data_IF_190393772481
#
_entry.id   IF_190393772481
#
_cell.length_a   1.000
_cell.length_b   1.000
_cell.length_c   1.000
_cell.angle_alpha   90.00
_cell.angle_beta   90.00
_cell.angle_gamma   90.00
#
_symmetry.space_group_name_H-M   'P 1'
#
loop_
_entity.id
_entity.type
_entity.pdbx_description
1 polymer ?
#
# COMPACT_ATOMS: atom_id res chain seq x y z
N UNK A 1 2.55 28.03 27.09
CA UNK A 1 3.39 27.42 27.32
C UNK A 1 4.09 27.41 25.77
N UNK A 2 4.84 27.70 25.54
CA UNK A 2 5.39 27.93 24.17
C UNK A 2 7.00 27.14 24.07
N UNK A 3 6.80 26.40 23.20
CA UNK A 3 8.46 25.52 22.69
C UNK A 3 9.30 26.27 22.51
N UNK A 4 10.21 26.67 23.36
CA UNK A 4 12.02 26.57 23.24
C UNK A 4 11.94 26.41 21.89
N UNK A 5 12.14 27.20 20.59
CA UNK A 5 13.21 26.95 19.50
C UNK A 5 14.52 27.09 20.30
N UNK A 6 15.32 25.33 19.87
CA UNK A 6 16.68 25.36 20.18
C UNK A 6 17.40 25.92 19.09
N UNK A 7 17.89 26.74 19.26
CA UNK A 7 19.00 27.77 18.36
C UNK A 7 20.12 26.72 17.98
N UNK A 8 19.91 26.50 17.03
CA UNK A 8 21.19 25.67 16.06
C UNK A 8 22.57 26.80 16.25
N UNK A 9 23.51 26.11 16.52
CA UNK A 9 24.53 26.81 16.34
C UNK A 9 24.93 27.65 14.89
N UNK A 10 25.13 28.60 14.95
CA UNK A 10 25.71 29.55 13.68
C UNK A 10 27.04 28.64 13.11
N UNK A 11 27.39 28.60 12.11
CA UNK A 11 28.45 27.86 11.52
C UNK A 11 29.66 28.88 10.95
N UNK A 12 30.62 28.82 11.20
CA UNK A 12 31.89 30.02 11.37
C UNK A 12 31.85 29.71 9.79
N UNK A 13 32.08 30.68 8.55
CA UNK A 13 31.71 31.27 7.84
C UNK A 13 33.05 30.28 6.75
N UNK A 14 33.66 30.18 7.28
CA UNK A 14 35.56 29.37 6.20
C UNK A 14 35.04 28.15 5.95
N UNK A 15 34.55 27.25 7.30
CA UNK A 15 34.09 25.73 6.44
C UNK A 15 32.95 25.59 5.78
N UNK A 16 32.19 26.90 4.86
CA UNK A 16 31.06 27.02 4.00
C UNK A 16 32.04 26.30 2.40
N UNK A 17 33.57 27.22 2.58
CA UNK A 17 34.29 27.74 1.24
C UNK A 17 35.15 25.98 1.01
N UNK A 18 35.08 24.97 1.91
CA UNK A 18 35.40 23.49 1.27
C UNK A 18 34.34 22.54 1.38
N UNK A 19 33.06 22.76 1.58
CA UNK A 19 32.14 21.68 1.27
C UNK A 19 32.01 21.02 2.53
N UNK A 20 32.38 20.93 3.42
CA UNK A 20 32.83 20.54 4.54
C UNK A 20 31.53 20.41 5.37
N UNK A 21 30.35 19.33 5.49
CA UNK A 21 28.93 19.28 5.94
C UNK A 21 28.87 19.11 7.35
N UNK A 22 29.49 18.97 8.04
CA UNK A 22 29.21 18.92 9.41
C UNK A 22 30.29 19.68 10.11
N UNK A 23 30.19 20.42 11.29
CA UNK A 23 31.37 20.41 12.32
C UNK A 23 32.26 19.35 12.48
N UNK A 24 33.84 19.43 12.32
CA UNK A 24 34.42 18.27 12.77
C UNK A 24 33.98 18.04 14.05
N UNK A 25 34.23 16.02 14.07
CA UNK A 25 34.26 15.91 15.99
C UNK A 25 35.25 16.07 16.16
N UNK A 26 35.86 16.22 17.58
CA UNK A 26 36.78 15.88 18.42
C UNK A 26 37.83 15.23 18.02
N UNK A 27 37.51 13.95 17.05
CA UNK A 27 37.82 13.01 16.51
C UNK A 27 38.71 13.54 15.42
N UNK A 28 37.95 14.09 14.08
CA UNK A 28 38.32 14.05 13.29
C UNK A 28 39.80 15.24 13.66
N UNK A 29 39.13 16.62 14.44
CA UNK A 29 40.46 17.59 14.94
C UNK A 29 41.15 17.05 15.27
N UNK A 30 41.00 15.70 16.31
CA UNK A 30 42.68 15.31 16.86
C UNK A 30 43.22 14.85 15.61
N UNK A 31 42.53 13.97 14.88
CA UNK A 31 43.06 13.30 13.89
C UNK A 31 44.30 14.13 12.65
N UNK A 32 43.20 15.57 12.64
CA UNK A 32 44.09 16.56 11.58
C UNK A 32 45.53 16.68 12.77
N UNK A 33 45.09 17.31 13.85
CA UNK A 33 46.41 17.51 14.39
C UNK A 33 47.51 16.15 14.27
N UNK A 34 47.07 15.55 14.24
CA UNK A 34 47.99 14.29 14.58
C UNK A 34 48.86 14.05 13.07
N UNK A 35 47.92 14.20 11.93
CA UNK A 35 48.08 13.73 10.78
C UNK A 35 49.04 15.51 10.11
N UNK A 36 49.06 16.58 10.91
CA UNK A 36 49.83 17.83 10.18
C UNK A 36 51.49 17.49 11.53
N UNK A 37 51.13 17.01 12.67
CA UNK A 37 52.40 16.64 13.15
C UNK A 37 52.93 15.75 12.96
N UNK A 38 52.77 14.32 12.04
CA UNK A 38 53.20 13.63 11.54
C UNK A 38 54.24 13.83 9.71
N UNK A 39 53.40 14.88 9.37
CA UNK A 39 53.69 15.70 7.96
C UNK A 39 54.80 16.21 8.33
N UNK A 40 55.04 17.51 9.72
CA UNK A 40 55.57 18.32 9.91
C UNK A 40 57.27 17.50 10.18
N UNK A 41 57.20 16.05 10.76
CA UNK A 41 58.64 15.14 11.04
C UNK A 41 58.50 14.85 9.36
N UNK A 42 57.79 14.39 8.91
CA UNK A 42 58.12 14.16 7.05
C UNK A 42 59.34 14.86 6.59
N UNK A 43 59.50 16.29 6.57
CA UNK A 43 59.74 17.26 5.80
C UNK A 43 61.45 16.84 7.08
N UNK A 44 60.83 17.34 8.35
CA UNK A 44 62.15 17.64 9.30
C UNK A 44 63.19 16.78 9.41
N UNK A 45 63.12 15.12 9.34
CA UNK A 45 63.72 14.08 9.17
C UNK A 45 63.71 13.07 8.21
N UNK A 46 64.48 13.63 7.30
CA UNK A 46 64.57 12.72 5.86
C UNK A 46 64.77 11.14 6.47
N UNK A 47 65.66 11.40 7.15
CA UNK A 47 66.13 9.40 7.40
C UNK A 47 65.21 8.57 8.51
N UNK A 48 63.73 9.23 8.86
CA UNK A 48 63.19 8.77 9.56
C UNK A 48 61.46 9.26 8.46
N UNK A 49 61.52 8.93 7.58
CA UNK A 49 60.21 9.79 7.50
C UNK A 49 59.20 8.30 6.80
N UNK A 50 59.42 7.42 6.91
CA UNK A 50 59.39 5.96 7.00
C UNK A 50 57.60 6.23 7.83
N UNK A 51 58.12 6.24 9.58
CA UNK A 51 57.70 5.66 10.04
C UNK A 51 56.49 6.96 10.35
N UNK A 52 56.66 8.27 10.30
CA UNK A 52 55.53 8.94 10.20
C UNK A 52 54.59 9.06 8.85
N UNK A 53 55.37 8.83 7.36
CA UNK A 53 54.27 8.55 6.23
C UNK A 53 53.29 7.34 6.59
N UNK A 54 53.96 6.58 7.32
CA UNK A 54 53.13 4.88 7.45
C UNK A 54 51.48 5.61 8.63
N UNK A 55 52.28 6.10 9.46
CA UNK A 55 51.27 6.61 10.46
C UNK A 55 50.14 7.40 10.08
N UNK A 56 50.50 8.03 9.20
CA UNK A 56 49.28 9.19 8.40
C UNK A 56 48.38 7.86 7.89
N UNK A 57 48.84 7.36 6.94
CA UNK A 57 47.75 6.15 6.05
C UNK A 57 47.32 5.17 7.20
N UNK A 58 47.77 4.35 8.20
CA UNK A 58 47.15 3.39 9.31
C UNK A 58 46.49 4.36 9.97
N UNK A 59 46.37 5.59 10.37
CA UNK A 59 45.64 6.44 11.85
C UNK A 59 44.38 6.62 10.76
N UNK A 60 44.81 7.22 9.23
CA UNK A 60 43.20 7.73 8.01
C UNK A 60 42.44 5.90 8.12
N UNK A 61 42.97 5.01 7.83
CA UNK A 61 42.45 3.69 7.63
C UNK A 61 41.34 3.36 8.75
N UNK A 62 42.09 3.49 10.27
CA UNK A 62 41.72 3.19 11.37
C UNK A 62 40.23 3.93 11.50
N UNK A 63 40.44 5.30 11.52
CA UNK A 63 39.64 5.91 11.82
C UNK A 63 38.20 6.10 10.76
N UNK A 64 38.43 5.92 9.82
CA UNK A 64 37.49 5.58 8.91
C UNK A 64 36.75 4.39 8.71
N UNK A 65 37.34 3.29 9.22
CA UNK A 65 36.64 2.25 10.13
C UNK A 65 35.49 2.39 11.04
N UNK A 66 36.24 3.45 12.09
CA UNK A 66 35.09 3.73 12.91
C UNK A 66 33.86 4.67 12.82
N UNK A 67 34.28 5.49 11.71
CA UNK A 67 33.46 6.79 10.98
C UNK A 67 33.33 6.82 9.65
N UNK A 68 32.79 6.22 9.04
CA UNK A 68 32.60 6.54 7.56
C UNK A 68 32.41 7.94 7.25
N UNK A 69 33.30 8.56 6.27
CA UNK A 69 32.73 9.79 6.12
C UNK A 69 32.22 9.93 4.71
N UNK A 70 31.61 10.71 4.07
CA UNK A 70 30.96 11.11 2.86
C UNK A 70 31.85 11.03 1.28
N UNK A 71 31.45 10.63 0.49
CA UNK A 71 32.64 10.72 -0.71
C UNK A 71 32.86 11.40 -0.79
N UNK A 72 32.85 12.81 -1.21
CA UNK A 72 33.54 14.01 -1.46
C UNK A 72 34.56 14.15 -0.44
N UNK A 73 34.61 14.26 0.97
CA UNK A 73 35.45 14.60 1.75
C UNK A 73 36.62 13.26 1.98
N UNK A 74 36.10 12.16 1.89
CA UNK A 74 36.70 11.11 1.35
C UNK A 74 37.96 11.07 0.61
N UNK A 75 37.37 11.57 -1.07
CA UNK A 75 38.19 11.95 -2.03
C UNK A 75 39.28 13.00 -2.24
N UNK A 76 38.99 13.78 -1.26
CA UNK A 76 39.72 14.92 -1.12
C UNK A 76 40.58 15.09 -0.28
N UNK A 77 40.70 14.64 1.15
CA UNK A 77 41.24 14.09 1.57
C UNK A 77 42.48 13.07 1.65
N UNK A 78 42.21 12.13 0.84
CA UNK A 78 43.13 11.40 0.02
C UNK A 78 43.96 11.69 -0.43
N UNK A 79 43.28 12.56 -1.73
CA UNK A 79 44.06 13.52 -2.66
C UNK A 79 44.88 14.36 -2.16
N UNK A 80 44.78 15.34 -0.93
CA UNK A 80 45.39 15.77 -0.35
C UNK A 80 46.76 15.21 0.78
N UNK A 81 46.09 14.04 1.41
CA UNK A 81 46.83 13.02 1.57
C UNK A 81 48.29 12.48 0.72
N UNK A 82 47.88 11.98 -0.32
CA UNK A 82 48.21 12.00 -1.36
C UNK A 82 49.28 12.69 -2.45
N UNK A 83 48.83 13.70 -2.16
CA UNK A 83 49.70 14.78 -3.26
C UNK A 83 50.91 15.38 -1.97
N UNK A 84 50.64 15.83 -0.58
CA UNK A 84 51.35 16.02 0.43
C UNK A 84 52.52 15.14 1.11
N UNK A 85 52.14 13.78 0.85
CA UNK A 85 52.89 12.60 1.40
C UNK A 85 54.28 12.48 -0.05
N UNK A 86 53.45 12.38 -1.44
CA UNK A 86 54.67 12.01 -2.80
C UNK A 86 55.38 13.20 -2.16
N UNK A 87 54.89 14.31 -2.58
CA UNK A 87 55.64 15.81 -2.33
C UNK A 87 57.09 15.51 -1.59
N UNK A 88 56.87 14.70 0.00
CA UNK A 88 57.47 14.39 0.77
C UNK A 88 59.11 13.79 0.11
N UNK A 89 58.51 12.12 -0.03
CA UNK A 89 59.58 11.13 -0.48
C UNK A 89 59.74 11.69 -2.61
N UNK A 90 59.52 12.37 -2.88
CA UNK A 90 60.19 12.94 -4.36
C UNK A 90 61.18 13.73 -3.68
N UNK A 91 60.87 14.90 -2.59
CA UNK A 91 62.04 15.56 -2.16
C UNK A 91 63.32 14.54 -1.91
N UNK A 92 63.37 13.60 -1.08
CA UNK A 92 63.93 12.81 -0.42
C UNK A 92 64.58 11.86 -1.44
N UNK A 93 64.14 11.04 -2.57
CA UNK A 93 64.61 10.87 -3.89
C UNK A 93 65.29 11.56 -4.57
N UNK A 94 64.95 13.10 -4.75
CA UNK A 94 65.93 13.72 -5.46
C UNK A 94 66.93 14.36 -5.17
N UNK A 95 67.10 14.02 -3.76
CA UNK A 95 68.64 14.76 -2.87
C UNK A 95 69.02 13.34 -2.76
N UNK A 96 69.13 12.27 -3.54
CA UNK A 96 69.95 11.10 -3.28
C UNK A 96 69.50 9.97 -1.90
N UNK A 97 68.47 10.56 -0.51
CA UNK A 97 68.45 10.02 0.38
C UNK A 97 67.49 8.75 0.60
N UNK A 98 66.96 8.33 -0.64
CA UNK A 98 65.88 7.30 -0.83
C UNK A 98 65.72 6.85 -2.41
N UNK A 99 65.72 5.53 -2.72
CA UNK A 99 65.47 5.02 -3.82
C UNK A 99 64.14 5.71 -4.54
N UNK A 100 64.82 5.37 -5.75
CA UNK A 100 62.78 5.22 -6.80
C UNK A 100 61.63 4.76 -6.44
N UNK A 101 61.83 3.59 -6.18
CA UNK A 101 60.82 2.67 -5.92
C UNK A 101 59.60 3.16 -4.78
N UNK A 102 60.78 3.67 -3.86
CA UNK A 102 59.27 4.37 -2.75
C UNK A 102 58.34 5.20 -2.87
N UNK A 103 58.59 6.06 -4.29
CA UNK A 103 57.64 7.14 -4.51
C UNK A 103 56.35 5.75 -5.39
N UNK A 104 56.57 4.78 -5.34
CA UNK A 104 55.35 3.84 -5.52
C UNK A 104 54.79 3.35 -4.22
N UNK A 105 54.86 3.54 -3.11
CA UNK A 105 53.70 3.12 -2.32
C UNK A 105 53.10 3.72 -2.14
N UNK A 106 53.18 5.29 -2.33
CA UNK A 106 52.03 6.71 -1.98
C UNK A 106 50.64 6.23 -2.49
N UNK A 107 51.12 5.58 -4.28
CA UNK A 107 49.79 5.30 -4.75
C UNK A 107 49.09 4.10 -4.47
N UNK A 108 50.21 3.04 -3.62
CA UNK A 108 49.36 1.58 -3.64
C UNK A 108 48.93 1.92 -1.81
N UNK A 109 49.24 2.50 -1.33
CA UNK A 109 48.23 2.94 0.38
C UNK A 109 47.46 3.87 -0.44
N UNK A 110 47.12 4.62 -1.20
CA UNK A 110 45.98 5.42 -1.56
C UNK A 110 44.78 4.30 -2.16
N UNK A 111 45.51 3.47 -2.75
CA UNK A 111 44.37 2.64 -3.32
C UNK A 111 43.94 1.28 -2.48
N UNK A 112 44.59 0.88 -1.36
CA UNK A 112 44.34 0.16 -0.65
C UNK A 112 43.21 0.74 0.29
N UNK A 113 43.52 1.90 0.82
CA UNK A 113 42.64 2.91 1.74
C UNK A 113 41.37 3.07 0.78
N UNK A 114 41.31 3.56 -0.92
CA UNK A 114 39.90 3.58 -1.29
C UNK A 114 39.24 2.40 -1.26
N UNK A 115 40.17 1.26 -1.37
CA UNK A 115 39.40 -0.17 -1.66
C UNK A 115 38.30 -0.76 -0.27
N UNK A 116 39.24 0.13 1.23
CA UNK A 116 38.90 -0.61 2.07
C UNK A 116 37.63 0.80 2.39
N UNK A 117 37.90 1.79 1.94
CA UNK A 117 36.76 3.16 2.30
C UNK A 117 35.26 1.91 1.42
N UNK A 118 35.86 2.03 0.03
CA UNK A 118 34.48 1.36 -0.90
C UNK A 118 33.85 0.59 -0.01
N UNK A 119 34.74 -0.70 0.16
CA UNK A 119 34.50 -1.92 1.32
C UNK A 119 33.77 -1.77 2.65
N UNK A 120 34.25 -0.66 3.11
CA UNK A 120 33.21 -0.38 4.53
C UNK A 120 32.15 0.61 4.22
N UNK A 121 31.88 1.07 3.04
CA UNK A 121 30.48 2.28 2.63
C UNK A 121 29.61 0.87 1.96
N UNK A 122 29.98 -0.16 0.97
CA UNK A 122 29.40 -1.09 0.42
C UNK A 122 28.17 -1.93 1.77
N UNK A 123 29.34 -2.24 3.07
CA UNK A 123 28.90 -2.99 3.81
C UNK A 123 27.37 -2.09 4.92
N UNK A 124 27.85 -0.82 5.17
CA UNK A 124 26.92 0.09 5.42
C UNK A 124 25.67 0.13 4.66
N UNK A 125 26.11 0.91 3.62
CA UNK A 125 24.64 0.43 2.57
C UNK A 125 23.86 -0.69 2.63
N UNK A 126 24.47 -1.88 2.16
CA UNK A 126 23.81 -3.36 2.70
C UNK A 126 23.13 -3.53 4.12
N UNK A 127 23.86 -2.92 5.66
CA UNK A 127 22.88 -3.14 6.64
C UNK A 127 22.15 -1.72 6.49
N UNK A 128 21.77 -0.99 6.08
CA UNK A 128 21.27 -0.05 5.65
C UNK A 128 19.47 -0.40 5.15
N UNK A 129 19.78 -1.54 4.37
CA UNK A 129 18.75 -1.87 3.42
C UNK A 129 17.60 -3.26 4.17
N UNK A 130 19.11 -3.88 4.82
CA UNK A 130 18.50 -4.85 5.52
C UNK A 130 17.88 -4.11 6.63
N UNK A 131 18.02 -3.57 7.23
CA UNK A 131 17.20 -2.60 8.50
C UNK A 131 16.35 -2.52 8.15
N UNK A 132 16.18 -1.55 6.66
CA UNK A 132 14.98 -1.15 6.10
C UNK A 132 13.74 -2.24 6.16
N UNK A 133 14.60 -3.34 5.38
CA UNK A 133 13.22 -4.41 4.81
C UNK A 133 12.82 -5.51 6.53
N UNK A 134 13.78 -5.15 7.52
CA UNK A 134 13.21 -5.55 8.65
C UNK A 134 12.19 -4.84 9.24
N UNK A 135 12.52 -3.67 9.36
CA UNK A 135 11.39 -2.98 9.75
C UNK A 135 10.19 -3.06 9.10
N UNK A 136 9.89 -2.56 7.73
CA UNK A 136 8.75 -3.14 7.32
C UNK A 136 8.41 -4.37 7.18
N UNK A 137 8.67 -5.42 7.36
CA UNK A 137 7.94 -6.92 7.72
C UNK A 137 7.96 -6.71 9.50
N UNK A 138 8.54 -6.33 10.56
CA UNK A 138 8.06 -5.63 11.62
C UNK A 138 6.69 -6.00 11.51
N UNK A 139 6.84 -4.20 10.84
CA UNK A 139 5.39 -3.70 10.79
C UNK A 139 4.44 -4.24 10.14
N UNK A 140 4.39 -5.00 9.37
CA UNK A 140 3.43 -5.82 8.44
C UNK A 140 3.33 -7.03 9.61
N UNK A 141 3.92 -7.75 10.02
CA UNK A 141 3.81 -8.99 11.75
C UNK A 141 2.65 -8.20 12.29
N UNK A 142 2.73 -6.91 12.69
CA UNK A 142 2.39 -5.91 14.43
C UNK A 142 0.94 -6.20 13.67
N UNK A 143 1.20 -5.40 12.47
CA UNK A 143 -0.72 -5.08 11.55
C UNK A 143 -1.33 -6.23 11.35
N UNK A 144 -0.71 -7.23 11.01
CA UNK A 144 -1.65 -9.19 10.57
C UNK A 144 -1.69 -9.63 12.14
N UNK A 145 -1.44 -9.17 13.38
CA UNK A 145 -1.09 -9.83 14.92
C UNK A 145 -2.58 -8.98 14.93
N UNK A 146 -2.30 -7.94 14.94
CA UNK A 146 -3.38 -6.47 15.61
C UNK A 146 -5.03 -7.26 14.78
N UNK A 147 -5.09 -7.38 13.61
CA UNK A 147 -5.84 -7.69 12.47
C UNK A 147 -6.33 -9.15 13.34
N UNK A 148 -5.63 -10.12 13.50
CA UNK A 148 -6.27 -11.16 14.01
C UNK A 148 -6.96 -11.05 15.51
N UNK A 149 -6.61 -10.36 15.98
CA UNK A 149 -6.69 -10.27 17.53
C UNK A 149 -7.72 -9.24 17.68
N UNK A 150 -8.51 -8.20 16.77
CA UNK A 150 -9.85 -6.95 16.34
C UNK A 150 -10.65 -8.40 16.10
N UNK A 151 -10.31 -9.24 14.89
CA UNK A 151 -11.21 -10.05 13.79
C UNK A 151 -11.45 -11.41 15.33
N UNK A 152 -10.79 -12.06 16.32
CA UNK A 152 -11.39 -12.68 17.30
C UNK A 152 -12.45 -12.16 18.21
N UNK A 153 -12.39 -11.04 18.62
CA UNK A 153 -13.20 -10.08 19.29
C UNK A 153 -14.21 -9.90 19.05
N UNK A 154 -14.11 -9.72 17.59
CA UNK A 154 -15.85 -9.29 16.99
C UNK A 154 -16.53 -10.47 16.36
N UNK A 155 -15.77 -11.95 16.60
CA UNK A 155 -16.53 -12.67 16.51
C UNK A 155 -16.92 -13.31 17.74
N UNK A 156 -16.11 -13.08 18.89
CA UNK A 156 -16.22 -13.86 19.89
C UNK A 156 -18.07 -13.27 20.78
N UNK A 157 -18.22 -11.63 20.56
CA UNK A 157 -19.03 -11.20 20.70
C UNK A 157 -20.10 -11.62 20.69
N UNK A 158 -20.90 -12.20 18.80
CA UNK A 158 -21.97 -12.64 18.40
C UNK A 158 -22.25 -13.99 18.56
N UNK A 159 -20.89 -15.12 18.85
CA UNK A 159 -21.24 -16.22 19.09
C UNK A 159 -21.28 -16.54 20.58
N UNK A 160 -21.12 -15.72 21.60
CA UNK A 160 -21.30 -15.74 22.83
C UNK A 160 -23.03 -15.51 23.10
N UNK A 161 -23.52 -14.91 22.45
CA UNK A 161 -24.77 -14.29 22.37
C UNK A 161 -25.72 -15.42 21.84
N UNK A 162 -24.94 -15.86 20.58
CA UNK A 162 -25.91 -16.66 19.76
C UNK A 162 -26.48 -18.53 20.76
N UNK A 163 -25.17 -18.77 21.17
CA UNK A 163 -24.98 -19.42 22.30
C UNK A 163 -25.46 -19.06 23.56
N UNK A 164 -25.76 -18.26 24.36
CA UNK A 164 -26.90 -17.93 24.86
C UNK A 164 -27.58 -18.18 25.18
N UNK A 165 -28.65 -17.60 23.95
CA UNK A 165 -30.10 -17.49 23.57
C UNK A 165 -30.18 -18.95 23.03
N UNK A 166 -29.47 -19.83 22.25
CA UNK A 166 -29.45 -21.08 21.96
C UNK A 166 -29.59 -22.22 23.56
N UNK A 167 -28.94 -21.94 24.53
CA UNK A 167 -28.53 -22.60 25.98
C UNK A 167 -30.13 -22.53 26.34
N UNK A 168 -30.76 -21.36 26.32
CA UNK A 168 -31.96 -21.06 26.76
C UNK A 168 -33.16 -21.71 25.65
N UNK A 169 -33.25 -21.68 24.96
CA UNK A 169 -33.95 -22.14 24.36
C UNK A 169 -33.92 -23.98 23.77
N UNK A 170 -33.12 -24.52 24.30
CA UNK A 170 -32.46 -25.78 25.03
C UNK A 170 -32.97 -26.02 26.36
N UNK A 171 -33.24 -25.25 27.08
CA UNK A 171 -33.28 -25.92 28.69
C UNK A 171 -35.20 -25.42 28.27
N UNK A 172 -35.74 -24.50 27.86
CA UNK A 172 -36.97 -24.03 27.38
C UNK A 172 -37.60 -25.35 27.11
N UNK A 173 -36.94 -26.33 25.90
CA UNK A 173 -37.37 -27.51 25.36
C UNK A 173 -37.50 -28.61 26.26
N UNK A 174 -35.96 -28.69 26.98
CA UNK A 174 -35.49 -30.14 28.35
C UNK A 174 -36.62 -29.92 29.38
N UNK A 175 -37.12 -28.60 29.96
CA UNK A 175 -38.20 -28.52 31.05
C UNK A 175 -38.99 -29.11 30.52
N UNK A 176 -40.27 -28.87 29.28
CA UNK A 176 -41.03 -29.46 29.04
C UNK A 176 -41.24 -30.72 28.84
N UNK A 177 -40.23 -31.40 28.36
CA UNK A 177 -39.95 -33.41 28.32
C UNK A 177 -40.06 -33.47 29.78
N UNK A 178 -39.73 -33.12 31.27
CA UNK A 178 -39.23 -33.35 32.17
C UNK A 178 -41.12 -33.51 33.65
N UNK A 179 -41.50 -33.04 33.03
CA UNK A 179 -43.38 -32.82 33.42
C UNK A 179 -44.10 -33.53 32.68
N UNK A 180 -44.33 -35.16 32.49
CA UNK A 180 -45.24 -35.99 32.72
C UNK A 180 -46.07 -36.44 34.00
N UNK A 181 -47.05 -35.13 34.09
CA UNK A 181 -47.97 -35.04 34.86
C UNK A 181 -49.39 -34.84 34.52
N UNK A 182 -50.23 -35.77 34.26
CA UNK A 182 -51.76 -35.85 34.20
C UNK A 182 -52.52 -34.36 34.52
N UNK A 183 -52.72 -33.77 34.03
CA UNK A 183 -54.03 -32.85 34.38
C UNK A 183 -54.22 -31.52 34.35
N UNK A 184 -54.76 -30.68 33.33
CA UNK A 184 -55.32 -29.44 33.33
C UNK A 184 -54.92 -29.06 32.21
N UNK A 185 -56.84 -28.74 31.94
CA UNK A 185 -57.45 -28.34 30.91
C UNK A 185 -56.92 -26.22 30.68
N UNK A 186 -56.17 -25.62 30.51
CA UNK A 186 -56.60 -24.09 30.59
C UNK A 186 -55.36 -23.48 30.30
N UNK A 187 -55.32 -22.93 29.01
CA UNK A 187 -54.90 -21.35 28.96
C UNK A 187 -53.11 -21.12 29.82
N UNK A 188 -52.25 -21.11 28.99
CA UNK A 188 -51.06 -20.52 28.99
C UNK A 188 -50.19 -21.22 27.72
N UNK A 189 -50.59 -21.09 26.34
CA UNK A 189 -50.04 -21.41 25.45
C UNK A 189 -49.75 -20.35 24.51
N UNK A 190 -49.43 -18.93 25.03
CA UNK A 190 -49.23 -17.60 24.78
C UNK A 190 -47.94 -16.92 24.93
N UNK A 191 -47.26 -17.17 26.30
CA UNK A 191 -46.19 -16.41 26.50
C UNK A 191 -44.64 -17.56 26.23
N UNK A 192 -44.92 -18.38 25.70
CA UNK A 192 -43.59 -19.43 25.99
C UNK A 192 -43.15 -19.40 25.04
N UNK A 193 -44.31 -19.71 23.59
CA UNK A 193 -44.19 -19.82 22.40
C UNK A 193 -43.60 -17.76 21.41
N UNK A 194 -43.63 -17.11 22.53
CA UNK A 194 -42.89 -16.00 21.71
C UNK A 194 -41.98 -15.39 22.19
N UNK A 195 -41.48 -15.98 23.43
CA UNK A 195 -40.17 -15.84 24.12
C UNK A 195 -39.11 -16.39 23.32
N UNK A 196 -39.61 -18.04 23.02
CA UNK A 196 -38.82 -18.82 21.97
C UNK A 196 -38.66 -18.21 20.70
N UNK A 197 -39.59 -17.80 20.30
CA UNK A 197 -39.31 -17.20 18.62
C UNK A 197 -38.75 -15.88 18.59
N UNK A 198 -38.58 -14.86 19.84
CA UNK A 198 -37.84 -14.23 20.01
C UNK A 198 -36.12 -14.22 19.91
N UNK A 199 -36.05 -15.43 20.54
CA UNK A 199 -34.77 -16.04 21.30
C UNK A 199 -34.31 -16.43 19.82
N UNK A 200 -35.02 -17.42 18.86
CA UNK A 200 -34.59 -17.91 17.38
C UNK A 200 -34.23 -16.42 16.82
N UNK A 201 -35.05 -15.55 16.50
CA UNK A 201 -34.83 -14.42 15.55
C UNK A 201 -33.27 -14.00 16.03
N UNK A 202 -33.17 -13.81 17.66
CA UNK A 202 -31.64 -13.10 17.76
C UNK A 202 -30.80 -14.47 17.37
N UNK A 203 -30.79 -15.49 17.79
CA UNK A 203 -29.81 -16.56 17.48
C UNK A 203 -29.55 -16.36 15.80
N UNK A 204 -30.64 -15.82 14.67
CA UNK A 204 -30.72 -15.88 13.46
C UNK A 204 -29.90 -14.88 13.06
N UNK A 205 -30.28 -13.52 13.52
CA UNK A 205 -29.69 -12.13 13.36
C UNK A 205 -28.44 -12.09 13.66
N UNK A 206 -27.78 -12.91 14.74
CA UNK A 206 -26.53 -13.34 15.25
C UNK A 206 -25.53 -14.05 14.25
N UNK A 207 -25.98 -15.23 13.87
CA UNK A 207 -25.32 -16.16 12.70
C UNK A 207 -25.07 -15.57 11.37
N UNK A 208 -26.37 -14.00 10.99
CA UNK A 208 -26.02 -13.71 10.07
C UNK A 208 -25.32 -12.46 10.21
N UNK A 209 -25.07 -11.64 11.17
CA UNK A 209 -23.84 -11.13 11.61
C UNK A 209 -22.72 -11.83 11.20
N UNK A 210 -22.54 -12.54 12.30
CA UNK A 210 -20.74 -13.45 11.93
C UNK A 210 -20.77 -13.70 10.34
N UNK A 211 -21.69 -14.38 9.72
CA UNK A 211 -21.37 -14.40 8.16
C UNK A 211 -20.61 -13.22 7.44
N UNK A 212 -21.44 -12.03 7.93
CA UNK A 212 -21.07 -10.97 7.10
C UNK A 212 -20.10 -10.50 7.47
N UNK A 213 -19.57 -10.72 8.73
CA UNK A 213 -18.13 -10.24 9.09
C UNK A 213 -17.03 -11.28 8.45
N UNK A 214 -17.26 -12.49 8.93
CA UNK A 214 -16.47 -13.78 7.99
C UNK A 214 -16.16 -13.43 6.36
N UNK A 215 -17.22 -12.84 5.73
CA UNK A 215 -16.78 -12.88 4.80
C UNK A 215 -16.22 -11.60 4.06
N UNK A 216 -16.62 -10.23 4.84
CA UNK A 216 -15.90 -8.89 4.75
C UNK A 216 -14.35 -9.39 5.11
N UNK A 217 -14.14 -9.83 5.73
CA UNK A 217 -12.47 -10.10 6.73
C UNK A 217 -11.74 -11.18 5.77
N UNK A 218 -12.64 -12.37 5.26
CA UNK A 218 -11.84 -12.53 3.96
C UNK A 218 -11.88 -11.89 2.68
N UNK A 219 -12.69 -11.18 2.52
CA UNK A 219 -12.30 -10.48 1.34
C UNK A 219 -11.16 -8.86 1.57
N UNK A 220 -11.15 -8.58 2.78
CA UNK A 220 -10.35 -7.56 3.50
C UNK A 220 -8.88 -8.07 3.72
N UNK A 221 -8.70 -9.27 3.36
CA UNK A 221 -7.33 -10.22 3.38
C UNK A 221 -6.78 -10.73 2.10
N UNK A 222 -8.07 -11.01 1.17
CA UNK A 222 -7.55 -11.24 0.00
C UNK A 222 -7.25 -10.08 -1.12
N UNK A 223 -7.49 -8.97 -0.60
CA UNK A 223 -7.93 -7.48 -1.33
C UNK A 223 -6.06 -7.03 -1.93
N UNK A 224 -5.11 -7.80 -0.86
CA UNK A 224 -3.71 -7.65 -1.37
C UNK A 224 -3.20 -8.77 -2.13
N UNK A 225 -3.72 -9.98 -2.79
CA UNK A 225 -3.65 -10.90 -3.64
C UNK A 225 -3.73 -9.82 -5.38
N UNK A 226 -2.83 -10.28 -5.69
CA UNK A 226 -2.99 -9.94 -7.22
C UNK A 226 -4.14 -10.80 -8.35
N UNK A 227 -4.33 -12.32 -7.33
CA UNK A 227 -5.28 -13.05 -8.55
C UNK A 227 -6.79 -12.80 -7.93
N UNK A 228 -6.71 -11.60 -6.54
CA UNK A 228 -8.31 -11.12 -6.23
C UNK A 228 -9.08 -11.15 -6.69
N UNK A 229 -8.59 -9.88 -7.98
CA UNK A 229 -9.46 -9.40 -9.10
C UNK A 229 -9.81 -9.97 -10.60
N UNK A 230 -10.80 -10.43 -11.00
CA UNK A 230 -11.47 -10.63 -12.22
C UNK A 230 -11.68 -9.79 -13.22
N UNK A 231 -11.13 -8.92 -14.07
CA UNK A 231 -11.04 -7.54 -14.24
C UNK A 231 -11.86 -7.92 -15.26
N UNK A 232 -13.45 -7.36 -15.92
CA UNK A 232 -13.99 -6.92 -17.07
C UNK A 232 -14.33 -5.90 -17.51
N UNK A 233 -14.74 -5.44 -18.33
CA UNK A 233 -15.36 -4.06 -18.85
C UNK A 233 -16.53 -3.95 -18.16
N UNK A 234 -16.85 -3.32 -17.58
CA UNK A 234 -17.95 -2.75 -16.75
C UNK A 234 -18.70 -1.42 -17.22
N UNK A 235 -20.10 -1.32 -17.39
CA UNK A 235 -20.24 0.13 -17.45
C UNK A 235 -20.85 0.35 -16.05
N UNK A 236 -20.70 1.74 -15.46
CA UNK A 236 -20.80 2.08 -14.56
C UNK A 236 -22.29 2.70 -14.16
N UNK A 237 -22.99 3.43 -15.14
CA UNK A 237 -23.95 3.93 -15.06
C UNK A 237 -25.49 2.82 -15.27
N UNK A 238 -24.91 2.02 -16.16
CA UNK A 238 -25.51 0.41 -15.45
C UNK A 238 -25.68 0.09 -14.57
N UNK A 239 -24.44 -0.56 -13.69
CA UNK A 239 -24.04 -0.54 -12.13
C UNK A 239 -24.89 -0.14 -11.27
N UNK A 240 -24.57 1.38 -11.50
CA UNK A 240 -25.18 2.30 -10.45
C UNK A 240 -26.75 2.01 -10.73
N UNK A 241 -27.10 2.05 -11.76
CA UNK A 241 -28.96 1.86 -12.08
C UNK A 241 -29.85 0.36 -11.30
N UNK A 242 -29.02 -0.19 -11.65
CA UNK A 242 -28.95 -1.86 -10.68
C UNK A 242 -29.30 -2.00 -9.55
N UNK A 243 -27.96 -1.39 -9.13
CA UNK A 243 -27.86 -0.94 -7.05
C UNK A 243 -28.77 -0.28 -6.76
N UNK A 244 -29.36 0.72 -7.43
CA UNK A 244 -30.40 2.13 -6.88
C UNK A 244 -31.82 1.15 -7.00
N UNK A 245 -32.28 0.02 -8.10
CA UNK A 245 -33.37 -0.92 -8.17
C UNK A 245 -33.38 -1.66 -7.56
N UNK A 246 -32.59 -2.21 -6.64
CA UNK A 246 -32.23 -3.37 -5.48
C UNK A 246 -32.37 -2.57 -4.41
N UNK A 247 -31.47 -1.76 -4.26
CA UNK A 247 -31.59 -0.91 -3.12
C UNK A 247 -33.15 0.12 -2.62
N UNK A 248 -33.85 0.75 -3.20
CA UNK A 248 -34.62 1.06 -3.21
C UNK A 248 -36.22 1.09 -2.36
N UNK A 249 -36.34 -0.61 -2.87
CA UNK A 249 -37.20 -1.12 -1.93
C UNK A 249 -37.21 -1.24 -0.23
N UNK A 250 -35.53 -1.10 0.25
CA UNK A 250 -35.20 -1.94 1.48
C UNK A 250 -35.46 -0.59 2.51
N UNK A 251 -35.53 0.71 2.21
CA UNK A 251 -35.87 1.70 2.97
C UNK A 251 -36.17 2.90 2.39
N UNK A 252 -37.32 3.57 2.98
CA UNK A 252 -37.91 4.77 2.97
C UNK A 252 -37.25 6.09 2.91
N UNK A 253 -36.42 6.02 1.51
CA UNK A 253 -35.56 7.59 1.51
C UNK A 253 -35.70 7.90 0.10
N UNK A 254 -35.45 9.16 -0.07
CA UNK A 254 -35.49 9.81 -1.35
C UNK A 254 -34.41 9.51 -2.27
N UNK A 255 -34.49 8.30 -3.03
CA UNK A 255 -33.60 7.32 -4.16
C UNK A 255 -33.66 8.81 -5.38
N UNK A 256 -32.00 9.33 -5.47
CA UNK A 256 -32.11 10.39 -6.34
C UNK A 256 -30.53 9.44 -7.56
N UNK A 257 -30.89 9.95 -8.55
CA UNK A 257 -29.62 9.32 -9.73
C UNK A 257 -29.33 11.23 -10.29
N UNK A 258 -27.69 11.39 -9.58
CA UNK A 258 -27.49 12.18 -9.94
C UNK A 258 -26.48 12.37 -11.82
N UNK A 259 -25.64 13.36 -11.77
CA UNK A 259 -24.66 13.09 -12.73
C UNK A 259 -24.40 11.33 -13.16
N UNK A 260 -24.89 10.87 -14.40
CA UNK A 260 -24.65 9.78 -14.92
C UNK A 260 -23.77 9.94 -15.82
N UNK A 261 -23.04 9.84 -16.02
CA UNK A 261 -21.99 9.79 -17.21
C UNK A 261 -22.00 8.62 -17.79
N UNK A 262 -21.62 7.83 -19.38
CA UNK A 262 -21.78 6.80 -19.84
C UNK A 262 -19.92 6.39 -20.06
N UNK A 263 -19.90 5.39 -18.94
CA UNK A 263 -18.58 5.02 -18.26
C UNK A 263 -17.74 3.52 -18.43
N UNK A 264 -17.35 3.20 -19.38
CA UNK A 264 -16.72 1.77 -18.68
C UNK A 264 -15.58 1.89 -18.42
N UNK A 265 -15.23 1.01 -17.78
CA UNK A 265 -14.20 0.85 -16.74
C UNK A 265 -13.51 -1.10 -16.62
N UNK A 266 -11.85 -1.22 -16.89
CA UNK A 266 -11.80 -2.28 -16.28
C UNK A 266 -12.02 -2.79 -14.79
N UNK A 267 -13.02 -3.25 -14.63
CA UNK A 267 -12.72 -3.87 -13.06
C UNK A 267 -13.90 -5.07 -12.65
N UNK A 268 -13.32 -5.81 -11.79
CA UNK A 268 -14.33 -6.87 -10.96
C UNK A 268 -16.28 -6.51 -10.61
N UNK A 269 -16.64 -6.55 -11.23
CA UNK A 269 -18.33 -6.57 -11.41
C UNK A 269 -19.03 -6.86 -9.63
N UNK A 270 -18.57 -7.98 -9.38
CA UNK A 270 -18.31 -8.41 -7.67
C UNK A 270 -17.96 -7.75 -7.02
N UNK A 271 -16.98 -7.47 -7.10
CA UNK A 271 -15.94 -6.43 -5.76
C UNK A 271 -16.24 -5.73 -5.83
N UNK A 272 -16.39 -4.73 -7.13
CA UNK A 272 -17.09 -3.34 -6.90
C UNK A 272 -18.45 -2.85 -6.39
N UNK A 273 -19.46 -4.19 -6.81
CA UNK A 273 -20.57 -4.80 -6.38
C UNK A 273 -20.56 -4.22 -4.96
N UNK A 274 -20.09 -5.12 -4.00
CA UNK A 274 -19.98 -5.31 -2.57
C UNK A 274 -19.42 -4.03 -2.08
N UNK A 275 -18.35 -3.22 -2.70
CA UNK A 275 -17.99 -1.96 -2.14
C UNK A 275 -19.21 -0.91 -1.82
N UNK A 276 -19.67 -1.00 -3.14
CA UNK A 276 -20.56 0.06 -3.22
C UNK A 276 -21.95 -0.22 -2.53
N UNK A 277 -22.59 -1.59 -2.16
CA UNK A 277 -23.32 -2.00 -1.42
C UNK A 277 -22.79 -1.67 0.05
N UNK A 278 -21.97 -1.85 0.60
CA UNK A 278 -21.15 -1.44 1.63
C UNK A 278 -21.54 0.25 1.79
N UNK A 279 -21.29 1.05 0.73
CA UNK A 279 -21.49 2.55 1.24
C UNK A 279 -22.92 2.69 0.87
N UNK A 280 -23.78 2.04 0.39
CA UNK A 280 -25.34 2.16 0.20
C UNK A 280 -25.81 1.55 1.95
N UNK A 281 -25.33 0.87 2.57
CA UNK A 281 -25.66 0.09 3.90
C UNK A 281 -25.18 1.15 4.47
N UNK A 282 -23.88 1.96 4.63
CA UNK A 282 -23.45 2.64 5.38
C UNK A 282 -24.71 4.43 5.67
N UNK A 283 -24.68 4.74 3.83
CA UNK A 283 -25.79 5.64 3.89
C UNK A 283 -27.35 5.33 4.47
N UNK A 284 -27.91 4.11 3.82
CA UNK A 284 -29.44 3.26 4.88
C UNK A 284 -29.27 3.94 6.89
N UNK A 285 -28.15 3.47 7.43
CA UNK A 285 -27.87 3.32 8.28
C UNK A 285 -28.07 4.80 9.00
N UNK A 286 -27.67 5.41 8.28
CA UNK A 286 -26.97 6.91 8.98
C UNK A 286 -28.23 8.15 8.48
N UNK A 287 -29.39 7.82 7.51
CA UNK A 287 -30.04 8.62 6.89
C UNK A 287 -31.40 8.01 7.91
N UNK A 288 -32.34 8.74 7.99
CA UNK A 288 -33.56 8.54 8.39
C UNK A 288 -34.72 8.81 7.50
N UNK A 289 -36.08 8.44 7.51
CA UNK A 289 -37.36 8.83 6.57
C UNK A 289 -37.29 9.93 6.13
N UNK A 290 -37.23 9.57 4.65
CA UNK A 290 -37.19 11.26 3.75
C UNK A 290 -35.72 11.86 3.48
N UNK A 291 -34.92 11.08 4.04
CA UNK A 291 -33.51 11.82 3.35
C UNK A 291 -33.29 11.44 2.49
N UNK A 292 -32.42 11.68 1.60
CA UNK A 292 -31.98 11.92 0.40
C UNK A 292 -30.60 10.42 0.05
N UNK A 293 -30.69 9.73 -0.50
CA UNK A 293 -29.52 9.14 -1.10
C UNK A 293 -29.64 9.19 -2.63
N UNK A 294 -28.22 9.80 -3.10
CA UNK A 294 -27.64 9.64 -4.31
C UNK A 294 -26.83 9.17 -4.69
N UNK A 295 -26.99 8.69 -5.96
CA UNK A 295 -25.83 8.10 -6.62
C UNK A 295 -25.54 8.75 -8.19
N UNK A 296 -23.74 8.94 -8.18
CA UNK A 296 -23.49 9.86 -9.52
C UNK A 296 -22.49 9.13 -10.02
N UNK A 297 -21.91 8.99 -11.26
CA UNK A 297 -20.97 8.44 -12.14
C UNK A 297 -20.54 10.05 -12.74
N UNK A 298 -19.17 10.39 -12.35
CA UNK A 298 -18.58 11.37 -13.11
C UNK A 298 -17.58 11.07 -13.77
N UNK A 299 -17.67 11.53 -15.16
CA UNK A 299 -16.30 11.19 -16.03
C UNK A 299 -15.42 12.47 -16.03
N UNK A 300 -14.50 12.46 -15.39
CA UNK A 300 -13.12 13.97 -16.01
C UNK A 300 -12.93 13.64 -17.37
N UNK A 301 -12.70 14.67 -18.18
CA UNK A 301 -12.49 14.36 -19.22
C UNK A 301 -10.66 14.55 -19.09
N UNK A 302 -9.93 14.38 -19.98
CA UNK A 302 -8.19 14.11 -20.01
C UNK A 302 -7.49 12.84 -19.76
N UNK A 303 -7.94 11.75 -19.13
CA UNK A 303 -7.41 10.77 -19.18
C UNK A 303 -7.12 10.85 -17.46
N UNK A 304 -8.25 11.62 -16.88
CA UNK A 304 -8.75 11.64 -15.35
C UNK A 304 -9.04 10.33 -14.95
N UNK A 305 -9.35 9.48 -13.63
CA UNK A 305 -10.12 8.16 -13.16
C UNK A 305 -11.38 8.73 -13.15
N UNK A 306 -12.16 7.52 -13.61
CA UNK A 306 -13.99 7.85 -12.97
C UNK A 306 -14.15 7.78 -12.07
N UNK A 307 -15.45 8.88 -11.45
CA UNK A 307 -16.03 9.02 -10.28
C UNK A 307 -17.06 8.05 -10.09
N UNK A 308 -17.58 7.41 -8.89
CA UNK A 308 -18.84 6.64 -8.28
C UNK A 308 -18.90 7.84 -7.13
N UNK A 309 -19.93 8.31 -7.12
CA UNK A 309 -20.07 9.56 -6.20
C UNK A 309 -21.50 8.72 -5.06
N UNK A 310 -21.47 8.07 -3.57
CA UNK A 310 -22.24 8.15 -3.16
C UNK A 310 -22.90 8.79 -2.07
N UNK A 311 -23.69 10.08 -1.86
CA UNK A 311 -24.03 11.04 -1.22
C UNK A 311 -25.42 10.65 -0.57
N UNK A 312 -24.91 11.06 0.89
CA UNK A 312 -26.38 11.35 1.72
C UNK A 312 -26.43 12.63 2.34
N UNK A 313 -27.58 12.59 2.61
CA UNK A 313 -28.23 13.99 3.70
C UNK A 313 -27.88 13.55 4.93
N UNK A 314 -27.56 12.65 5.47
CA UNK A 314 -28.01 11.84 7.24
C UNK A 314 -26.86 12.60 7.97
N UNK A 315 -26.44 12.00 8.80
CA UNK A 315 -26.32 12.80 10.13
C UNK A 315 -24.75 13.35 9.99
N UNK A 316 -24.00 12.62 9.05
CA UNK A 316 -22.37 13.45 8.41
C UNK A 316 -21.69 13.01 9.56
N UNK A 317 -20.37 12.69 9.67
CA UNK A 317 -19.09 12.72 10.50
C UNK A 317 -18.57 13.45 11.21
N UNK A 318 -18.66 13.60 12.10
CA UNK A 318 -17.49 14.49 12.56
C UNK A 318 -16.16 14.88 12.12
N UNK A 319 -15.36 16.01 12.07
CA UNK A 319 -13.99 16.48 11.75
C UNK A 319 -12.62 15.49 12.44
N UNK A 320 -13.20 15.01 13.69
CA UNK A 320 -12.05 14.52 14.59
C UNK A 320 -12.12 12.76 14.26
N UNK A 321 -13.13 12.39 13.31
CA UNK A 321 -13.49 11.43 13.41
C UNK A 321 -12.80 10.94 11.54
N UNK A 322 -13.46 11.97 11.07
CA UNK A 322 -12.95 11.74 8.99
C UNK A 322 -11.75 11.11 8.99
N UNK A 323 -10.68 11.35 9.86
CA UNK A 323 -9.12 10.20 9.65
C UNK A 323 -9.12 8.97 9.75
N UNK A 324 -9.85 8.91 10.80
CA UNK A 324 -10.35 6.91 11.20
C UNK A 324 -11.62 6.36 10.71
N UNK A 325 -12.55 6.82 10.15
CA UNK A 325 -13.84 5.75 9.32
C UNK A 325 -13.54 4.73 8.37
N UNK A 326 -11.81 5.11 7.52
CA UNK A 326 -11.46 3.51 6.97
C UNK A 326 -11.15 2.80 7.73
N UNK A 327 -10.24 2.74 9.12
CA UNK A 327 -9.78 1.84 10.14
C UNK A 327 -11.02 1.20 10.51
N UNK A 328 -10.28 -0.36 10.35
CA UNK A 328 -11.01 -1.72 10.95
C UNK A 328 -12.03 -2.07 11.70
N UNK A 329 -13.00 -1.99 12.01
CA UNK A 329 -13.93 -2.63 13.49
C UNK A 329 -14.17 -0.98 13.97
N UNK A 330 -13.94 -0.14 13.38
CA UNK A 330 -14.56 1.36 13.87
C UNK A 330 -15.63 1.53 14.01
N UNK A 331 -16.58 1.63 15.01
CA UNK A 331 -18.01 1.97 14.60
C UNK A 331 -18.31 3.26 15.28
N UNK A 332 -19.43 4.49 14.97
CA UNK A 332 -19.38 5.54 15.55
C UNK A 332 -20.30 5.25 16.66
N UNK A 333 -20.83 5.86 17.50
CA UNK A 333 -21.28 6.09 18.99
C UNK A 333 -22.21 4.51 19.50
N UNK A 334 -21.78 4.07 20.27
CA UNK A 334 -21.76 3.07 20.59
C UNK A 334 -23.80 2.20 20.47
N UNK A 335 -24.50 3.23 20.58
CA UNK A 335 -25.88 2.96 20.91
C UNK A 335 -26.21 2.97 19.45
N UNK A 336 -26.30 3.11 18.45
CA UNK A 336 -26.54 3.34 16.80
C UNK A 336 -26.26 2.15 15.84
N UNK A 337 -24.62 1.56 16.92
CA UNK A 337 -23.90 0.78 16.11
C UNK A 337 -23.61 -0.76 16.12
N UNK A 338 -25.03 -1.39 15.44
CA UNK A 338 -25.42 -2.46 14.88
C UNK A 338 -24.63 -3.06 13.39
N UNK A 339 -23.46 -2.20 13.63
CA UNK A 339 -22.75 -2.01 12.25
C UNK A 339 -21.30 -3.00 12.61
N UNK A 340 -20.56 -3.50 11.68
CA UNK A 340 -19.35 -4.58 11.44
C UNK A 340 -17.88 -3.44 11.77
N UNK A 341 -17.91 -2.17 11.41
CA UNK A 341 -17.16 -1.74 11.31
C UNK A 341 -16.18 -2.05 10.34
N UNK A 342 -16.38 -2.59 8.90
CA UNK A 342 -15.78 -3.42 8.20
C UNK A 342 -16.57 -3.02 6.75
N UNK A 343 -17.39 -2.36 6.58
CA UNK A 343 -18.20 -1.94 5.24
C UNK A 343 -17.04 -1.23 4.95
N UNK A 344 -16.53 0.25 5.38
CA UNK A 344 -15.87 0.86 4.69
C UNK A 344 -14.26 0.46 4.66
N UNK A 345 -13.64 -0.37 5.71
CA UNK A 345 -12.19 -0.51 5.20
C UNK A 345 -12.61 -1.65 3.80
N UNK A 346 -13.83 -2.36 3.69
CA UNK A 346 -13.68 -3.57 2.29
C UNK A 346 -13.77 -2.20 0.97
N UNK A 347 -14.35 -1.22 1.23
CA UNK A 347 -14.33 0.05 0.39
C UNK A 347 -13.14 -0.03 0.16
N UNK A 348 -12.34 0.39 0.77
CA UNK A 348 -10.94 1.04 0.64
C UNK A 348 -10.05 -0.20 -0.28
N UNK A 349 -10.48 -1.40 0.41
CA UNK A 349 -9.50 -2.38 0.38
C UNK A 349 -9.97 -2.43 -1.57
N UNK A 350 -10.98 -3.09 -2.09
CA UNK A 350 -11.55 -2.77 -3.28
C UNK A 350 -11.29 -1.89 -4.14
N UNK A 351 -11.54 -0.62 -3.69
CA UNK A 351 -10.64 0.98 -4.42
C UNK A 351 -9.44 0.51 -4.88
N UNK A 352 -8.45 0.08 -3.76
CA UNK A 352 -7.03 -0.13 -4.01
C UNK A 352 -6.59 -0.75 -4.89
N UNK A 353 -7.30 -2.38 -4.50
CA UNK A 353 -6.97 -3.52 -5.42
C UNK A 353 -7.35 -2.85 -6.98
N UNK A 354 -8.26 -2.48 -7.06
CA UNK A 354 -8.75 -1.66 -8.63
C UNK A 354 -7.97 -0.50 -9.40
N UNK A 355 -6.65 -0.33 -8.05
CA UNK A 355 -5.40 0.62 -8.67
C UNK A 355 -6.89 1.98 -8.59
N UNK A 356 -7.54 2.31 -7.89
CA UNK A 356 -8.13 3.24 -7.33
C UNK A 356 -7.97 3.77 -6.01
N UNK A 357 -8.94 4.99 -5.31
CA UNK A 357 -9.03 5.32 -4.19
C UNK A 357 -10.68 5.48 -4.08
N UNK A 358 -10.32 5.91 -2.04
CA UNK A 358 -11.93 6.27 -1.61
C UNK A 358 -11.45 7.31 -1.06
N UNK A 359 -12.09 8.45 -0.85
CA UNK A 359 -12.20 9.78 -0.15
C UNK A 359 -13.52 9.92 0.09
N UNK A 360 -13.76 10.69 1.24
CA UNK A 360 -15.06 11.63 1.76
C UNK A 360 -14.65 13.17 2.28
N UNK A 361 -16.23 13.57 1.75
CA UNK A 361 -16.64 15.08 1.93
C UNK A 361 -17.87 14.49 3.04
N UNK A 362 -17.65 15.14 4.69
CA UNK A 362 -18.25 15.17 5.49
C UNK A 362 -18.64 15.87 6.46
N UNK A 363 -19.90 16.53 7.06
CA UNK A 363 -20.45 17.45 8.33
C UNK A 363 -21.28 16.70 9.06
N UNK A 364 -20.95 17.11 10.08
CA UNK A 364 -22.00 16.85 11.29
C UNK A 364 -23.25 17.66 10.89
N UNK A 365 -24.25 16.82 10.62
CA UNK A 365 -25.70 17.09 10.65
C UNK A 365 -26.05 17.56 9.27
N UNK A 366 -25.40 17.17 8.10
CA UNK A 366 -25.41 17.38 6.51
C UNK A 366 -25.22 16.69 5.57
N UNK A 367 -24.84 15.66 6.29
CA UNK A 367 -24.26 14.19 5.50
C UNK A 367 -23.15 14.00 5.00
N UNK A 368 -23.23 13.39 4.17
CA UNK A 368 -21.55 12.82 3.49
C UNK A 368 -21.82 12.45 2.56
N UNK A 369 -20.11 12.57 1.56
CA UNK A 369 -19.96 12.02 0.29
C UNK A 369 -19.28 11.18 0.12
N UNK A 370 -19.13 10.05 -0.27
CA UNK A 370 -18.27 9.13 -0.38
C UNK A 370 -17.83 9.05 -1.97
N UNK A 371 -16.75 9.42 -2.30
CA UNK A 371 -16.20 9.17 -3.69
C UNK A 371 -14.91 8.14 -4.23
N UNK A 372 -15.49 7.10 -4.48
CA UNK A 372 -14.66 6.40 -5.40
C UNK A 372 -14.06 6.33 -6.82
N UNK A 373 -12.52 6.36 -6.49
CA UNK A 373 -11.97 6.68 -7.91
C UNK A 373 -11.66 5.37 -8.48
N UNK A 374 -11.59 4.93 -9.91
CA UNK A 374 -11.58 4.13 -10.67
C UNK A 374 -10.76 4.59 -12.12
N UNK A 375 -9.38 4.29 -12.31
CA UNK A 375 -8.44 4.45 -13.41
C UNK A 375 -9.62 3.64 -15.13
N UNK A 376 -9.83 4.46 -15.72
CA UNK A 376 -10.22 4.99 -16.91
C UNK A 376 -8.63 4.01 -17.87
N UNK A 377 -8.94 3.00 -18.46
CA UNK A 377 -8.22 2.75 -19.70
C UNK A 377 -7.95 3.28 -20.86
N UNK A 378 -6.87 4.34 -21.05
CA UNK A 378 -7.34 5.46 -21.95
C UNK A 378 -7.44 4.80 -23.36
N UNK A 379 -8.81 4.91 -23.79
CA UNK A 379 -8.98 4.72 -24.73
C UNK A 379 -8.32 5.00 -25.86
N UNK A 380 -7.45 3.25 -26.20
CA UNK A 380 -6.71 3.03 -27.76
C UNK A 380 -7.01 3.16 -28.94
N UNK A 381 -7.99 4.52 -28.84
CA UNK A 381 -8.18 4.60 -30.51
C UNK A 381 -7.08 4.19 -30.98
N UNK A 382 -7.51 3.72 -32.26
CA UNK A 382 -6.13 3.13 -32.93
C UNK A 382 -6.16 5.13 -33.60
N UNK A 383 -4.65 5.52 -33.61
CA UNK A 383 -4.31 6.61 -34.23
C UNK A 383 -4.70 6.54 -35.46
N UNK A 384 -5.96 7.65 -36.01
CA UNK A 384 -5.69 7.58 -37.83
C UNK A 384 -5.66 6.74 -38.51
N UNK A 385 -6.22 5.24 -39.13
CA UNK A 385 -5.99 4.95 -40.13
C UNK A 385 -5.31 6.03 -41.32
N UNK A 386 -4.45 6.42 -41.54
CA UNK A 386 -3.95 7.26 -42.48
C UNK A 386 -4.73 7.20 -43.84
N UNK A 387 -4.99 7.76 -44.69
CA UNK A 387 -5.73 7.94 -46.11
C UNK A 387 -5.32 6.16 -46.34
N UNK A 388 -6.24 5.27 -46.74
CA UNK A 388 -6.15 4.28 -47.33
C UNK A 388 -5.52 4.79 -48.53
N UNK A 389 -4.09 3.88 -48.95
CA UNK A 389 -3.27 3.45 -49.78
C UNK A 389 -4.03 3.35 -51.18
N UNK A 390 -4.38 4.22 -52.35
CA UNK A 390 -4.79 4.03 -53.52
C UNK A 390 -4.81 2.87 -54.22
N UNK A 391 -6.10 1.90 -53.89
CA UNK A 391 -6.06 0.88 -55.04
C UNK A 391 -5.98 1.25 -56.27
N UNK A 392 -4.53 1.10 -56.70
CA UNK A 392 -4.54 0.84 -58.49
C UNK A 392 -5.17 -0.60 -58.85
N UNK A 393 -6.11 -0.59 -59.92
CA UNK A 393 -6.30 -2.12 -59.72
C UNK A 393 -5.56 -2.72 -60.41
N UNK A 394 -5.17 -4.41 -59.36
CA UNK A 394 -4.28 -5.17 -60.25
C UNK A 394 -4.78 -5.93 -61.45
N UNK A 395 -3.90 -5.94 -62.31
CA UNK A 395 -5.01 -6.75 -64.06
C UNK A 395 -5.02 -8.11 -63.45
N UNK A 396 -6.27 -8.50 -63.54
CA UNK A 396 -6.81 -9.76 -63.91
C UNK A 396 -5.79 -10.86 -64.46
N UNK A 397 -5.49 -11.10 -64.35
CA UNK A 397 -4.86 -12.52 -65.27
C UNK A 397 -5.54 -13.36 -65.30
N UNK A 398 -5.89 -13.95 -66.69
CA UNK A 398 -7.15 -15.03 -66.99
C UNK A 398 -6.70 -16.34 -66.45
N UNK A 399 -7.34 -17.12 -65.74
CA UNK A 399 -7.12 -18.58 -64.93
C UNK A 399 -7.36 -19.24 -66.28
N UNK A 400 -6.25 -20.72 -66.50
CA UNK A 400 -6.31 -21.37 -67.65
C UNK A 400 -7.53 -22.32 -67.57
N UNK A 401 -8.45 -23.15 -68.42
CA UNK A 401 -9.37 -23.35 -68.24
C UNK A 401 -9.10 -25.30 -67.78
N UNK A 402 -9.70 -25.73 -67.09
CA UNK A 402 -9.92 -26.87 -66.51
C UNK A 402 -10.36 -28.04 -67.45
N UNK A 403 -9.51 -28.90 -68.10
CA UNK A 403 -9.71 -29.96 -68.68
C UNK A 403 -10.88 -30.63 -67.78
N UNK A 404 -12.15 -31.26 -68.27
CA UNK A 404 -12.94 -32.30 -68.11
C UNK A 404 -12.47 -33.73 -67.73
N UNK A 405 -13.21 -34.61 -66.68
CA UNK A 405 -12.50 -35.53 -66.47
C UNK A 405 -12.91 -36.79 -66.79
N UNK A 406 -12.56 -37.36 -67.87
CA UNK A 406 -13.30 -38.75 -68.85
C UNK A 406 -14.45 -39.65 -67.98
N UNK A 407 -15.41 -39.98 -68.39
CA UNK A 407 -16.32 -41.03 -67.88
C UNK A 407 -15.66 -42.27 -68.07
N UNK A 408 -15.31 -42.89 -67.18
CA UNK A 408 -15.15 -44.34 -67.05
C UNK A 408 -16.23 -45.18 -66.56
N UNK A 409 -16.54 -46.19 -67.58
CA UNK A 409 -18.11 -46.92 -67.86
C UNK A 409 -17.75 -48.18 -66.63
N UNK A 410 -19.20 -48.61 -66.66
CA UNK A 410 -19.53 -50.12 -65.77
C UNK A 410 -18.57 -51.09 -66.04
N UNK A 411 -18.30 -51.47 -64.93
CA UNK A 411 -18.54 -53.42 -65.06
C UNK A 411 -18.44 -54.27 -63.71
N UNK A 412 -19.90 -54.50 -63.95
CA UNK A 412 -20.69 -55.83 -63.28
C UNK A 412 -19.91 -56.98 -62.87
N UNK A 413 -20.08 -57.54 -61.82
CA UNK A 413 -20.17 -59.19 -62.10
C UNK A 413 -19.97 -59.55 -60.47
N UNK A 414 -21.35 -59.98 -59.90
CA UNK A 414 -21.82 -61.13 -58.97
C UNK A 414 -20.36 -61.60 -58.82
N UNK A 415 -20.22 -62.11 -57.17
CA UNK A 415 -21.00 -63.41 -56.49
C UNK A 415 -20.40 -63.20 -54.92
#
# INVERSE_FOLDING_TARGET
MVPRAILAPRRPRLLRLFGWPWPPGVIDTLWVIFALANLDLVFMYPHWETVPFHAIWASMTLIYGFRTWKLGPTLWLTGAAMTLTASGVAVDVSAGSEPLPELTEVPMLALMFLAMAWHARRKLLAERSLREVSEANMQLIAAQRRFLQDAAHQLRTPITIALGHAELLADAVGGAGGAGGIGGIGGIGGIGGQQESEDIEVVIGELNRLRRISERLLLIAAAGDPAFLHPEPVALDHLIAELIRRWRPTAERSWRIGQLDEVTVPADRERLGLALDALLENAVRHTGDGDVIQLSVIRDYQGMPARIVVADSGTGIPADQLPFIFDRFRTGDAERSRGTGLGLPLVRAVARAHGGSVTVRSTAGKGSDFELTLPVQADRRPAHAGPAPDRTPVPVMPVPATAAPATEDQGSARR
#
